data_IF_176282840946
#
_entry.id   IF_176282840946
#
_cell.length_a   1.000
_cell.length_b   1.000
_cell.length_c   1.000
_cell.angle_alpha   90.00
_cell.angle_beta   90.00
_cell.angle_gamma   90.00
#
_symmetry.space_group_name_H-M   'P 1'
#
loop_
_entity.id
_entity.type
_entity.pdbx_description
1 polymer ?
#
# COMPACT_ATOMS: atom_id res chain seq x y z
N UNK A 1 12.11 -4.12 4.63
CA UNK A 1 12.11 -5.86 3.49
C UNK A 1 11.04 -6.44 4.38
N UNK A 2 10.63 -6.06 5.61
CA UNK A 2 9.46 -7.46 6.21
C UNK A 2 7.99 -6.84 5.63
N UNK A 3 7.98 -5.84 5.30
CA UNK A 3 6.63 -5.02 5.13
C UNK A 3 6.47 -5.66 3.43
N UNK A 4 6.90 -5.61 2.09
CA UNK A 4 6.77 -5.87 1.39
C UNK A 4 6.68 -7.62 1.19
N UNK A 5 7.11 -8.26 1.92
CA UNK A 5 7.27 -9.78 2.70
C UNK A 5 5.69 -10.23 3.08
N UNK A 6 5.29 -9.45 3.76
CA UNK A 6 4.29 -9.54 4.43
C UNK A 6 3.26 -9.07 3.76
N UNK A 7 3.04 -7.54 2.45
CA UNK A 7 2.37 -7.44 1.99
C UNK A 7 2.02 -9.12 0.73
N UNK A 8 3.11 -9.21 0.31
CA UNK A 8 3.16 -10.61 -0.42
C UNK A 8 1.79 -11.63 0.38
N UNK A 9 2.18 -11.82 1.45
CA UNK A 9 1.33 -13.08 2.38
C UNK A 9 0.16 -12.51 2.53
N UNK A 10 -0.29 -11.30 2.45
CA UNK A 10 -1.77 -10.73 2.79
C UNK A 10 -2.54 -10.89 1.24
N UNK A 11 -1.47 -10.66 0.26
CA UNK A 11 -2.05 -10.58 -1.11
C UNK A 11 -2.25 -12.21 -1.33
N UNK A 12 -1.85 -13.08 -0.79
CA UNK A 12 -2.27 -14.61 -1.40
C UNK A 12 -3.34 -14.97 0.00
N UNK A 13 -3.33 -14.53 0.96
CA UNK A 13 -4.86 -14.36 2.51
C UNK A 13 -5.61 -14.30 1.85
N UNK A 14 -5.61 -12.91 0.85
CA UNK A 14 -6.85 -12.17 0.05
C UNK A 14 -7.66 -13.36 -0.95
N UNK A 15 -6.42 -13.75 -2.04
CA UNK A 15 -6.87 -14.76 -2.51
C UNK A 15 -7.54 -16.34 -1.83
N UNK A 16 -6.77 -16.71 -0.86
CA UNK A 16 -7.25 -17.97 -0.37
C UNK A 16 -8.62 -17.85 0.35
N UNK A 17 -8.90 -16.55 0.79
CA UNK A 17 -10.30 -16.11 1.52
C UNK A 17 -11.38 -16.17 0.40
N UNK A 18 -10.69 -15.41 -1.01
CA UNK A 18 -11.70 -15.13 -2.17
C UNK A 18 -11.82 -16.48 -3.01
N UNK A 19 -10.85 -17.47 -3.06
CA UNK A 19 -11.25 -19.08 -2.95
C UNK A 19 -12.26 -19.94 -2.75
N UNK A 20 -12.71 -19.14 -1.27
CA UNK A 20 -13.39 -19.89 -0.16
C UNK A 20 -14.66 -19.29 -0.14
N UNK A 21 -14.93 -18.65 -0.76
CA UNK A 21 -15.95 -17.58 -1.15
C UNK A 21 -16.30 -16.71 0.41
N UNK A 22 -15.25 -16.37 1.25
CA UNK A 22 -15.25 -15.99 2.37
C UNK A 22 -14.84 -13.81 1.64
N UNK A 23 -15.54 -13.31 1.23
CA UNK A 23 -15.80 -12.16 0.88
C UNK A 23 -15.56 -11.51 1.99
N UNK A 24 -16.20 -11.74 2.94
CA UNK A 24 -16.15 -10.24 4.12
C UNK A 24 -14.67 -10.19 4.22
N UNK A 25 -13.76 -11.69 5.14
CA UNK A 25 -12.82 -11.54 5.25
C UNK A 25 -11.63 -11.03 4.40
N UNK A 26 -11.84 -11.08 2.69
CA UNK A 26 -11.12 -10.73 1.46
C UNK A 26 -11.13 -9.36 1.78
N UNK A 27 -12.48 -8.84 1.81
CA UNK A 27 -12.07 -7.05 2.11
C UNK A 27 -11.54 -6.83 2.94
N UNK A 28 -11.94 -7.59 4.48
CA UNK A 28 -11.25 -7.00 5.29
C UNK A 28 -9.67 -7.19 5.35
N UNK A 29 -9.24 -7.66 4.45
CA UNK A 29 -7.69 -8.41 4.61
C UNK A 29 -7.25 -6.86 3.26
N UNK A 30 -7.99 -6.92 2.28
CA UNK A 30 -7.82 -5.81 1.10
C UNK A 30 -7.56 -4.29 1.54
N UNK A 31 -8.66 -4.25 2.71
CA UNK A 31 -8.68 -2.37 3.51
C UNK A 31 -7.24 -2.32 4.04
N UNK A 32 -7.08 -3.08 4.79
CA UNK A 32 -5.26 -3.33 5.49
C UNK A 32 -4.40 -3.64 4.48
N UNK A 33 -4.44 -4.11 3.51
CA UNK A 33 -3.42 -3.87 2.53
C UNK A 33 -3.16 -2.35 1.88
N UNK A 34 -4.42 -1.94 1.36
CA UNK A 34 -4.36 -0.63 0.94
C UNK A 34 -3.61 0.65 2.24
N UNK A 35 -4.30 0.37 3.84
CA UNK A 35 -3.51 1.22 4.44
C UNK A 35 -1.96 0.86 4.51
N UNK A 36 -1.69 0.07 4.73
CA UNK A 36 -0.64 -0.67 4.42
C UNK A 36 0.42 0.31 3.65
N UNK A 37 -0.14 0.21 2.40
CA UNK A 37 0.65 0.94 0.56
C UNK A 37 0.77 2.32 1.56
N UNK A 38 -0.36 2.65 1.39
CA UNK A 38 -0.84 4.13 2.02
C UNK A 38 0.29 5.08 2.70
N UNK A 39 0.55 4.32 3.61
CA UNK A 39 1.48 4.51 5.30
C UNK A 39 2.86 4.29 4.83
N UNK A 40 3.09 3.25 3.96
CA UNK A 40 4.90 3.18 3.02
C UNK A 40 4.58 4.43 2.60
N UNK A 41 4.01 5.10 1.44
CA UNK A 41 4.42 5.63 0.28
C UNK A 41 4.34 7.09 1.47
N UNK A 42 3.72 7.37 2.91
CA UNK A 42 3.94 8.30 3.49
C UNK A 42 4.88 8.49 4.22
N UNK A 43 5.72 6.94 4.90
CA UNK A 43 7.05 7.05 5.59
C UNK A 43 8.05 6.99 4.35
N UNK A 44 8.21 7.09 3.10
CA UNK A 44 8.61 7.08 2.30
C UNK A 44 9.00 9.19 1.66
N UNK A 45 7.79 9.44 1.86
CA UNK A 45 7.92 10.95 1.97
C UNK A 45 8.44 11.69 3.19
N UNK A 46 7.99 10.95 3.86
CA UNK A 46 8.77 11.75 5.48
C UNK A 46 10.26 11.41 5.22
N UNK A 47 10.61 10.30 5.01
CA UNK A 47 11.92 9.91 5.04
C UNK A 47 12.91 11.30 3.87
N UNK A 48 11.96 11.51 2.89
CA UNK A 48 13.00 12.24 2.07
C UNK A 48 13.01 13.79 2.89
N UNK A 49 11.64 14.72 3.62
CA UNK A 49 11.59 15.49 4.77
C UNK A 49 12.73 15.26 5.88
N UNK A 50 13.41 14.31 6.34
CA UNK A 50 14.10 14.10 7.16
C UNK A 50 15.34 14.61 6.61
N UNK A 51 15.31 14.17 5.23
CA UNK A 51 16.88 13.75 4.82
C UNK A 51 17.12 15.47 4.24
N UNK A 52 16.18 16.27 3.92
CA UNK A 52 16.27 17.52 3.10
C UNK A 52 17.04 18.18 4.80
N UNK A 53 15.74 18.68 5.79
CA UNK A 53 15.96 18.90 7.54
C UNK A 53 17.00 18.32 7.89
N UNK A 54 17.72 17.09 7.80
CA UNK A 54 19.64 16.75 8.22
C UNK A 54 20.42 17.59 7.21
N UNK A 55 19.84 18.12 5.83
CA UNK A 55 20.69 18.61 5.19
C UNK A 55 20.75 20.57 5.88
N UNK A 56 19.51 21.03 5.53
CA UNK A 56 19.75 22.20 6.32
C UNK A 56 19.95 22.27 7.58
N UNK A 57 20.16 21.55 8.40
CA UNK A 57 20.69 21.59 9.68
C UNK A 57 21.85 21.48 9.40
N UNK A 58 22.91 20.91 8.95
CA UNK A 58 24.29 20.37 8.49
C UNK A 58 24.88 22.08 7.60
N UNK A 59 24.35 22.82 6.83
CA UNK A 59 24.46 24.36 6.29
C UNK A 59 24.37 25.02 7.58
N UNK A 60 23.28 24.96 8.50
CA UNK A 60 23.38 25.44 9.59
C UNK A 60 24.22 25.23 10.66
N UNK A 61 24.73 24.28 10.66
CA UNK A 61 26.41 24.23 11.51
C UNK A 61 27.35 24.73 10.88
N UNK A 62 27.44 24.57 9.32
CA UNK A 62 28.52 25.49 8.43
C UNK A 62 28.67 26.68 8.90
N UNK A 63 27.12 27.21 9.20
CA UNK A 63 27.14 28.61 9.36
C UNK A 63 27.98 29.44 10.86
N UNK A 64 27.29 28.34 11.66
CA UNK A 64 27.79 28.55 13.14
C UNK A 64 29.27 28.42 13.09
N UNK A 65 29.80 26.93 12.11
CA UNK A 65 31.31 27.25 12.60
C UNK A 65 31.57 28.25 11.86
N UNK A 66 31.87 28.86 11.02
CA UNK A 66 32.35 30.14 10.29
C UNK A 66 31.82 31.20 11.05
N UNK A 67 30.89 31.74 11.95
CA UNK A 67 30.46 32.47 13.04
C UNK A 67 31.85 32.39 13.84
N UNK A 68 31.43 31.31 14.30
CA UNK A 68 32.65 31.06 15.66
C UNK A 68 34.22 31.25 14.62
N UNK A 69 34.64 31.11 13.61
CA UNK A 69 35.86 31.47 13.00
C UNK A 69 35.89 33.33 12.71
N UNK A 70 35.03 33.29 12.33
CA UNK A 70 34.64 35.50 12.38
C UNK A 70 34.86 35.96 13.67
N UNK A 71 33.99 35.25 14.94
CA UNK A 71 34.25 35.91 16.03
C UNK A 71 35.41 35.86 16.47
N UNK A 72 36.49 34.79 16.13
CA UNK A 72 37.80 34.55 16.69
C UNK A 72 38.81 35.95 15.94
N UNK A 73 38.55 36.50 14.24
CA UNK A 73 39.65 36.81 13.81
C UNK A 73 38.65 38.42 13.51
N UNK A 74 39.66 39.55 14.52
CA UNK A 74 39.50 40.70 15.09
C UNK A 74 39.70 41.24 13.59
N UNK A 75 40.10 41.42 12.63
CA UNK A 75 40.41 41.82 11.23
C UNK A 75 39.15 41.77 10.60
N UNK A 76 38.41 40.12 10.28
CA UNK A 76 37.37 40.03 9.82
C UNK A 76 36.19 41.30 10.08
N UNK A 77 36.22 40.93 11.60
CA UNK A 77 35.19 41.84 12.64
C UNK A 77 35.36 43.69 12.31
N UNK A 78 36.78 43.75 12.38
CA UNK A 78 36.56 45.08 11.62
C UNK A 78 36.29 45.49 10.28
N UNK A 79 36.10 44.44 9.37
CA UNK A 79 35.92 44.78 7.88
C UNK A 79 34.22 44.50 7.56
N UNK A 80 33.59 44.07 8.78
CA UNK A 80 32.15 43.65 8.90
C UNK A 80 31.74 44.67 9.51
N UNK A 81 32.15 45.48 10.55
CA UNK A 81 31.94 46.42 11.23
C UNK A 81 32.00 47.68 10.00
N UNK A 82 32.95 48.14 9.04
CA UNK A 82 32.61 48.96 8.12
C UNK A 82 31.63 48.78 6.79
N UNK A 83 31.67 47.66 6.54
CA UNK A 83 30.53 46.92 5.61
C UNK A 83 29.05 47.05 6.61
N UNK A 84 28.72 46.84 6.92
CA UNK A 84 27.33 47.11 7.62
C UNK A 84 27.24 48.86 7.87
N UNK A 85 28.44 49.53 8.40
CA UNK A 85 27.78 51.04 7.51
C UNK A 85 27.43 51.31 6.25
N UNK A 86 27.77 50.43 5.62
CA UNK A 86 27.35 50.80 3.75
C UNK A 86 25.99 50.67 3.57
N UNK A 87 25.62 52.11 3.40
CA UNK A 87 23.94 52.60 3.38
C UNK A 87 23.44 51.28 2.55
N UNK A 88 24.67 51.25 1.66
CA UNK A 88 23.55 49.69 0.17
C UNK A 88 23.15 48.65 0.74
N UNK A 89 23.82 48.50 2.30
CA UNK A 89 23.18 46.47 2.62
C UNK A 89 21.87 46.54 3.19
N UNK A 90 21.36 47.58 3.71
CA UNK A 90 20.32 48.07 4.58
C UNK A 90 19.37 47.52 3.79
N UNK A 91 19.20 48.66 2.17
CA UNK A 91 18.42 48.55 1.64
C UNK A 91 18.15 46.76 1.20
N UNK A 92 18.84 46.08 0.33
CA UNK A 92 18.95 44.94 0.21
C UNK A 92 19.10 43.41 1.55
N UNK A 93 19.19 43.87 2.94
CA UNK A 93 19.02 43.00 3.67
C UNK A 93 17.65 43.21 3.70
N UNK A 94 16.43 44.47 3.69
CA UNK A 94 15.25 44.88 3.78
C UNK A 94 14.54 43.63 2.46
N UNK A 95 14.91 43.89 1.47
CA UNK A 95 14.18 43.11 0.28
C UNK A 95 14.71 41.83 0.50
N UNK A 96 15.40 41.29 1.20
CA UNK A 96 15.73 40.00 1.35
C UNK A 96 14.77 38.86 2.87
N UNK A 97 14.61 39.97 3.46
CA UNK A 97 13.59 39.95 4.45
C UNK A 97 11.84 39.85 3.96
N UNK A 98 11.63 41.14 2.87
CA UNK A 98 10.18 39.95 2.24
C UNK A 98 10.10 39.40 1.61
N UNK A 99 11.12 39.31 0.53
CA UNK A 99 11.23 37.96 -0.13
C UNK A 99 11.16 36.93 0.69
N UNK A 100 12.10 36.63 1.62
CA UNK A 100 12.35 35.50 2.86
C UNK A 100 10.32 35.51 3.77
N UNK A 101 9.97 36.52 3.57
CA UNK A 101 9.05 35.81 4.07
C UNK A 101 7.39 35.41 3.11
N UNK A 102 7.85 36.66 2.31
CA UNK A 102 7.05 35.88 0.60
C UNK A 102 7.00 34.08 1.06
N UNK A 103 8.10 33.77 0.47
CA UNK A 103 8.93 32.52 0.24
C UNK A 103 8.02 31.82 1.05
N UNK A 104 8.35 32.14 2.54
CA UNK A 104 7.83 31.17 3.88
C UNK A 104 6.28 31.02 3.89
N UNK A 105 5.71 32.49 3.19
CA UNK A 105 3.81 32.24 3.07
C UNK A 105 3.94 31.47 1.93
N UNK A 106 4.47 31.16 1.27
CA UNK A 106 4.10 30.72 -0.12
C UNK A 106 4.11 29.23 -0.11
N UNK A 107 5.52 28.87 1.21
CA UNK A 107 5.66 27.55 1.03
C UNK A 107 4.38 26.82 2.22
N UNK A 108 4.33 27.60 2.80
CA UNK A 108 2.92 27.43 4.18
C UNK A 108 1.59 27.25 3.30
N UNK A 109 1.29 27.73 2.66
CA UNK A 109 0.13 27.94 1.61
C UNK A 109 0.35 26.87 0.46
N UNK A 110 1.57 26.54 0.13
CA UNK A 110 1.38 25.38 -1.17
C UNK A 110 1.39 23.89 0.06
N UNK A 111 2.19 23.79 1.51
CA UNK A 111 1.71 22.99 2.07
C UNK A 111 0.23 22.22 2.55
N UNK A 112 -0.23 23.78 3.32
CA UNK A 112 -1.58 23.83 3.84
C UNK A 112 -2.67 22.74 2.14
N UNK A 113 -2.08 23.51 1.15
CA UNK A 113 -2.46 22.97 -0.55
C UNK A 113 -2.90 21.70 -0.71
N UNK A 114 -1.64 21.38 0.15
CA UNK A 114 -0.86 19.83 -0.75
C UNK A 114 -1.79 19.10 0.74
N UNK A 115 -1.41 19.26 1.95
CA UNK A 115 -2.37 18.49 2.93
C UNK A 115 -4.03 18.64 3.44
N UNK A 116 -4.54 19.95 2.87
CA UNK A 116 -5.87 19.89 2.08
C UNK A 116 -6.30 19.10 1.30
N UNK A 117 -5.69 18.75 0.23
CA UNK A 117 -5.95 17.78 -0.94
C UNK A 117 -5.55 16.44 -0.82
N UNK A 118 -4.81 16.42 0.71
CA UNK A 118 -4.79 15.14 1.26
C UNK A 118 -5.68 14.55 2.10
N UNK A 119 -5.94 15.59 2.92
CA UNK A 119 -7.14 15.37 4.11
C UNK A 119 -8.48 15.17 4.17
N UNK A 120 -8.88 15.77 2.90
CA UNK A 120 -10.36 15.59 2.68
C UNK A 120 -11.34 14.51 2.40
N UNK A 121 -11.94 14.29 2.95
CA UNK A 121 -13.18 12.87 3.12
C UNK A 121 -13.45 12.02 1.81
N UNK A 122 -12.79 12.19 0.97
CA UNK A 122 -12.68 11.25 -0.20
C UNK A 122 -11.59 9.74 -0.08
N UNK A 123 -11.06 9.76 1.31
CA UNK A 123 -10.56 8.74 1.78
C UNK A 123 -11.29 7.81 1.89
N UNK A 124 -12.80 7.42 2.30
CA UNK A 124 -13.52 6.21 2.41
C UNK A 124 -14.31 6.24 1.14
N UNK A 125 -14.65 6.59 0.45
CA UNK A 125 -14.81 6.00 -0.85
C UNK A 125 -13.68 5.51 -1.73
N UNK A 126 -12.94 6.29 -1.85
CA UNK A 126 -11.41 5.71 -2.92
C UNK A 126 -11.05 4.39 -1.78
N UNK A 127 -11.30 4.38 -0.95
CA UNK A 127 -10.23 3.29 -0.14
C UNK A 127 -11.23 2.12 -0.70
N UNK A 128 -12.63 2.07 -0.58
CA UNK A 128 -13.68 0.93 -1.30
C UNK A 128 -13.31 0.82 -2.53
N UNK A 129 -13.24 1.60 -3.75
CA UNK A 129 -12.57 1.44 -4.69
C UNK A 129 -11.52 0.91 -5.14
N UNK A 130 -10.64 1.46 -4.52
CA UNK A 130 -9.07 0.87 -4.50
C UNK A 130 -8.70 -0.47 -4.07
N UNK A 131 -9.99 -0.93 -2.58
CA UNK A 131 -10.03 -2.26 -2.25
C UNK A 131 -10.64 -3.24 -3.25
N UNK A 132 -11.59 -2.77 -4.06
CA UNK A 132 -12.29 -3.48 -4.95
C UNK A 132 -11.30 -3.76 -6.44
N UNK A 133 -10.28 -2.41 -6.38
CA UNK A 133 -9.22 -2.65 -7.53
C UNK A 133 -7.89 -3.89 -7.24
N UNK A 134 -7.58 -4.07 -5.78
CA UNK A 134 -6.90 -4.87 -5.21
C UNK A 134 -7.42 -6.26 -5.20
N UNK A 135 -8.69 -6.02 -5.26
CA UNK A 135 -9.75 -7.64 -5.11
C UNK A 135 -9.75 -7.84 -6.85
N UNK A 136 -9.73 -6.96 -7.79
CA UNK A 136 -9.34 -7.56 -9.07
C UNK A 136 -8.27 -7.78 -9.94
N UNK A 137 -7.20 -7.06 -8.85
CA UNK A 137 -6.19 -7.26 -9.03
C UNK A 137 -5.52 -8.34 -8.95
N UNK A 138 -5.35 -9.19 -7.23
CA UNK A 138 -5.63 -10.12 -6.96
C UNK A 138 -6.65 -11.46 -7.84
N UNK A 139 -7.74 -11.23 -7.79
CA UNK A 139 -8.32 -12.05 -9.14
C UNK A 139 -7.95 -12.34 -10.69
N UNK A 140 -7.16 -11.24 -11.08
CA UNK A 140 -6.81 -11.00 -12.32
C UNK A 140 -5.65 -11.95 -12.17
N UNK A 141 -4.77 -11.94 -11.48
CA UNK A 141 -3.61 -12.44 -11.22
C UNK A 141 -3.54 -14.03 -10.85
N UNK A 142 -4.59 -14.48 -10.74
CA UNK A 142 -5.78 -15.92 -10.22
C UNK A 142 -5.72 -16.22 -11.58
N UNK A 143 -6.44 -15.45 -12.09
CA UNK A 143 -6.54 -15.82 -14.01
C UNK A 143 -5.41 -16.31 -14.45
N UNK A 144 -4.66 -15.22 -14.64
CA UNK A 144 -3.22 -15.11 -14.92
C UNK A 144 -2.22 -16.70 -14.60
N UNK A 145 -2.18 -16.75 -13.47
CA UNK A 145 -1.19 -18.04 -12.86
C UNK A 145 -2.11 -19.20 -13.73
N UNK A 146 -3.55 -19.35 -13.25
CA UNK A 146 -4.40 -20.65 -14.03
C UNK A 146 -3.87 -21.10 -15.10
N UNK A 147 -3.86 -19.82 -16.08
CA UNK A 147 -3.59 -19.64 -17.38
C UNK A 147 -2.24 -19.92 -18.14
N UNK A 148 -1.17 -19.91 -17.01
CA UNK A 148 -0.39 -19.34 -17.24
C UNK A 148 0.07 -21.30 -16.61
N UNK A 149 -0.36 -21.86 -16.03
CA UNK A 149 -0.07 -23.29 -15.39
C UNK A 149 -0.49 -24.05 -17.14
N UNK A 150 1.06 -25.04 -17.64
CA UNK A 150 0.29 -25.65 -18.75
C UNK A 150 -0.55 -27.19 -18.39
N UNK A 151 -1.69 -26.81 -19.10
CA UNK A 151 -2.80 -27.37 -19.14
C UNK A 151 -2.20 -28.99 -19.56
N UNK A 152 -1.80 -29.42 -17.77
CA UNK A 152 -1.65 -31.26 -17.73
C UNK A 152 -2.73 -31.86 -18.68
N UNK A 153 -2.32 -32.12 -20.11
CA UNK A 153 -2.67 -32.79 -21.31
C UNK A 153 -3.78 -33.97 -20.79
N UNK A 154 -5.00 -33.61 -20.63
CA UNK A 154 -5.99 -34.64 -20.24
C UNK A 154 -5.68 -35.61 -21.81
N UNK A 155 -5.00 -36.71 -21.42
CA UNK A 155 -5.23 -37.86 -22.61
C UNK A 155 -6.52 -38.19 -22.55
N UNK A 156 -7.18 -38.44 -23.92
CA UNK A 156 -8.88 -38.54 -24.32
C UNK A 156 -8.45 -40.15 -24.04
N UNK A 157 -9.62 -40.51 -22.87
CA UNK A 157 -9.97 -42.22 -23.00
C UNK A 157 -11.41 -42.09 -22.96
N UNK A 158 -11.70 -42.26 -23.93
CA UNK A 158 -13.24 -42.09 -24.85
C UNK A 158 -14.00 -43.33 -24.57
N UNK A 159 -15.40 -42.43 -24.19
CA UNK A 159 -16.84 -42.59 -23.84
C UNK A 159 -17.07 -43.90 -23.42
N UNK A 160 -17.59 -43.34 -21.93
CA UNK A 160 -19.46 -43.54 -22.39
C UNK A 160 -19.94 -42.80 -21.20
N UNK A 161 -21.12 -41.80 -21.89
CA UNK A 161 -21.99 -40.88 -21.20
C UNK A 161 -23.09 -41.71 -19.63
N UNK A 162 -22.80 -40.52 -19.00
CA UNK A 162 -24.25 -40.23 -18.60
C UNK A 162 -24.45 -39.09 -17.76
N UNK A 163 -25.27 -38.36 -18.57
CA UNK A 163 -25.80 -37.33 -17.97
C UNK A 163 -26.77 -37.74 -16.86
N UNK A 164 -27.20 -36.78 -15.90
CA UNK A 164 -28.15 -36.04 -15.36
C UNK A 164 -29.52 -37.03 -15.03
N UNK A 165 -29.85 -37.55 -13.70
CA UNK A 165 -31.10 -38.09 -13.42
C UNK A 165 -31.93 -37.03 -13.32
N UNK A 166 -33.31 -37.18 -13.70
CA UNK A 166 -34.57 -37.42 -12.96
C UNK A 166 -35.63 -37.89 -14.04
N UNK A 167 -36.42 -38.38 -12.65
CA UNK A 167 -37.49 -38.83 -13.48
C UNK A 167 -37.73 -40.72 -13.25
N UNK A 168 -38.53 -41.26 -12.35
CA UNK A 168 -39.23 -42.06 -12.08
C UNK A 168 -39.33 -43.99 -12.37
N UNK A 169 -39.52 -44.69 -11.49
CA UNK A 169 -40.05 -45.66 -11.30
C UNK A 169 -39.21 -47.16 -12.10
N UNK A 170 -39.28 -47.82 -11.30
CA UNK A 170 -39.31 -49.36 -11.52
C UNK A 170 -38.73 -50.13 -10.42
N UNK A 171 -39.19 -51.15 -9.83
CA UNK A 171 -38.72 -51.95 -8.75
C UNK A 171 -37.87 -53.23 -9.46
N UNK A 172 -36.73 -53.37 -9.07
CA UNK A 172 -36.19 -54.55 -9.46
C UNK A 172 -36.26 -56.13 -8.28
N UNK A 173 -36.85 -57.09 -7.69
CA UNK A 173 -37.26 -57.39 -6.51
C UNK A 173 -36.00 -58.63 -6.01
N UNK A 174 -34.99 -58.56 -6.82
CA UNK A 174 -33.38 -59.00 -5.90
C UNK A 174 -33.33 -58.25 -4.31
N UNK A 175 -33.03 -57.24 -4.52
CA UNK A 175 -32.63 -56.11 -3.16
C UNK A 175 -33.13 -57.09 -2.27
N UNK A 176 -34.72 -57.22 -1.97
CA UNK A 176 -35.18 -57.63 -0.92
C UNK A 176 -34.99 -59.19 -0.20
N UNK A 177 -34.51 -59.86 -1.73
CA UNK A 177 -33.70 -61.27 -1.12
C UNK A 177 -32.57 -61.03 -0.46
N UNK A 178 -31.76 -60.24 -0.52
CA UNK A 178 -30.61 -60.25 -0.32
C UNK A 178 -30.33 -59.44 1.37
N UNK A 179 -31.79 -58.10 1.36
CA UNK A 179 -31.90 -58.02 2.77
C UNK A 179 -32.46 -59.03 3.71
N UNK A 180 -33.15 -59.75 3.28
CA UNK A 180 -34.00 -60.96 3.75
C UNK A 180 -32.71 -62.28 4.39
N UNK A 181 -31.79 -62.32 3.60
CA UNK A 181 -30.65 -63.19 4.02
C UNK A 181 -29.98 -62.61 4.85
N UNK A 182 -29.66 -61.12 4.53
CA UNK A 182 -29.03 -60.59 6.54
C UNK A 182 -29.43 -60.51 7.69
N UNK A 183 -30.87 -60.52 7.30
CA UNK A 183 -31.51 -60.33 8.45
C UNK A 183 -31.92 -61.98 9.03
N UNK A 184 -31.39 -63.31 8.91
CA UNK A 184 -31.82 -64.31 8.89
C UNK A 184 -30.37 -64.63 9.55
N UNK A 185 -29.43 -64.13 9.29
CA UNK A 185 -27.91 -64.49 9.62
C UNK A 185 -27.36 -63.60 11.06
N UNK A 186 -28.31 -62.76 11.07
CA UNK A 186 -28.11 -62.06 12.73
C UNK A 186 -29.29 -62.44 13.91
N UNK A 187 -30.08 -63.47 13.48
CA UNK A 187 -31.22 -63.92 14.28
C UNK A 187 -31.43 -66.29 14.65
N UNK A 188 -30.08 -66.06 14.31
CA UNK A 188 -29.03 -67.42 14.61
C UNK A 188 -28.49 -67.36 15.73
#
# INVERSE_FOLDING_TARGET
MNIQREEKLAQKQVRDAAKRNDMSSAKTIARELVRTRKAVTQMYTQKAHIISMSTQLSEQLAIVKMAGTLQKSTEVMKLVNDLIKAPQLNQTVQQMSREMMKAGVIEEMMDDAVESAIDSDDIEEETDAEVDKVLQEVAGETVAQMAAMPKAQRRPQSAQAAAAGEEEAEEEPDSLQELQARLDAVRS
#
